data_IF_174512798505
#
_entry.id   IF_174512798505
#
_cell.length_a   1.000
_cell.length_b   1.000
_cell.length_c   1.000
_cell.angle_alpha   90.00
_cell.angle_beta   90.00
_cell.angle_gamma   90.00
#
_symmetry.space_group_name_H-M   'P 1'
#
loop_
_entity.id
_entity.type
_entity.pdbx_description
1 polymer ?
#
# COMPACT_ATOMS: atom_id res chain seq x y z
N UNK A 1 -7.18 18.13 -1.91
CA UNK A 1 -6.12 17.56 -1.66
C UNK A 1 -5.15 17.06 -0.50
N UNK A 2 -5.77 15.61 0.15
CA UNK A 2 -5.25 15.28 1.34
C UNK A 2 -3.79 15.18 1.47
N UNK A 3 -2.56 15.84 1.93
CA UNK A 3 -1.29 14.95 2.49
C UNK A 3 -1.42 13.91 2.94
N UNK A 4 -1.20 13.12 3.03
CA UNK A 4 -0.87 11.63 3.72
C UNK A 4 0.83 12.86 3.44
N UNK A 5 1.35 12.63 4.65
CA UNK A 5 2.23 13.91 5.17
C UNK A 5 3.65 12.49 4.78
N UNK A 6 3.84 12.13 3.64
CA UNK A 6 5.02 11.52 3.16
C UNK A 6 5.88 11.91 1.83
N UNK A 7 7.05 12.10 2.04
CA UNK A 7 7.95 12.93 1.07
C UNK A 7 8.64 11.99 0.02
N UNK A 8 8.06 10.71 0.10
CA UNK A 8 8.25 9.69 -0.94
C UNK A 8 7.21 10.04 -2.44
N UNK A 9 8.11 9.47 -2.92
CA UNK A 9 7.30 9.22 -4.38
C UNK A 9 6.04 7.54 -4.21
N UNK A 10 5.42 8.07 -4.94
CA UNK A 10 4.20 6.51 -4.59
C UNK A 10 3.89 6.43 -6.34
N UNK A 11 3.42 5.23 -6.21
CA UNK A 11 3.58 4.75 -7.78
C UNK A 11 2.18 3.88 -8.13
N UNK A 12 1.69 3.56 -7.18
CA UNK A 12 0.00 2.71 -7.55
C UNK A 12 -0.66 2.56 -5.96
N UNK A 13 -2.43 2.76 -6.64
CA UNK A 13 -3.65 2.90 -5.98
C UNK A 13 -4.32 1.96 -6.05
N UNK A 14 -4.52 1.19 -5.17
CA UNK A 14 -5.58 0.14 -5.60
C UNK A 14 -6.89 0.73 -4.42
N UNK A 15 -8.13 1.01 -5.16
CA UNK A 15 -9.72 1.32 -4.60
C UNK A 15 -10.02 0.35 -3.93
N UNK A 16 -10.82 -0.08 -2.84
CA UNK A 16 -11.16 -1.64 -3.00
C UNK A 16 -13.05 -1.37 -2.64
N UNK A 17 -14.31 -1.93 -2.78
CA UNK A 17 -14.97 -1.76 -2.51
C UNK A 17 -15.96 -1.25 -1.18
N UNK A 18 -15.67 -1.41 -0.27
CA UNK A 18 -15.99 -0.92 1.15
C UNK A 18 -14.75 0.92 1.80
N UNK A 19 -14.63 1.79 0.27
CA UNK A 19 -13.92 2.56 0.19
C UNK A 19 -12.23 2.81 0.99
N UNK A 20 -12.01 1.91 1.15
CA UNK A 20 -10.54 1.11 1.81
C UNK A 20 -9.72 1.58 0.19
N UNK A 21 -8.49 1.59 0.45
CA UNK A 21 -7.27 1.77 -0.54
C UNK A 21 -6.11 1.68 0.13
N UNK A 22 -5.23 0.85 -0.70
CA UNK A 22 -3.66 0.83 -0.73
C UNK A 22 -3.21 1.59 -1.63
N UNK A 23 -1.98 2.33 -0.82
CA UNK A 23 -1.28 2.95 -1.83
C UNK A 23 0.42 2.67 -1.33
N UNK A 24 0.60 2.52 -2.34
CA UNK A 24 2.12 2.16 -2.23
C UNK A 24 3.39 2.60 -2.84
N UNK A 25 4.45 3.03 -2.00
CA UNK A 25 6.19 3.95 -2.93
C UNK A 25 7.06 3.14 -2.74
N UNK A 26 7.92 4.46 -2.65
CA UNK A 26 9.58 3.81 -3.05
C UNK A 26 10.04 3.93 -0.83
N UNK A 27 11.11 3.48 -0.62
CA UNK A 27 11.43 2.78 0.58
C UNK A 27 10.37 2.11 1.25
N UNK A 28 9.60 1.38 0.48
CA UNK A 28 8.61 0.36 1.19
C UNK A 28 7.27 0.91 1.51
N UNK A 29 6.98 2.26 1.49
CA UNK A 29 6.00 2.99 1.42
C UNK A 29 5.00 2.42 1.45
N UNK A 30 4.29 1.99 2.44
CA UNK A 30 3.10 1.43 2.06
C UNK A 30 1.55 2.05 2.96
N UNK A 31 0.77 2.38 2.62
CA UNK A 31 -0.36 3.57 3.59
C UNK A 31 -1.90 2.48 3.12
N UNK A 32 -2.48 2.64 4.07
CA UNK A 32 -4.32 2.09 4.00
C UNK A 32 -5.11 2.92 4.60
N UNK A 33 -5.96 3.20 3.44
CA UNK A 33 -6.90 4.27 3.95
C UNK A 33 -8.37 2.82 4.31
N UNK A 34 -8.78 3.32 5.24
CA UNK A 34 -10.01 2.84 5.54
C UNK A 34 -11.44 3.29 5.28
N UNK A 35 -11.62 4.04 4.56
CA UNK A 35 -12.65 4.97 4.04
C UNK A 35 -12.69 6.22 4.85
N UNK A 36 -12.23 6.73 5.77
CA UNK A 36 -11.81 7.78 6.86
C UNK A 36 -10.56 8.35 6.83
N UNK A 37 -10.02 7.39 7.94
CA UNK A 37 -8.61 7.26 7.84
C UNK A 37 -7.33 6.90 7.13
N UNK A 38 -6.45 7.32 7.33
CA UNK A 38 -4.82 6.92 7.13
C UNK A 38 -3.56 6.21 7.95
N UNK A 39 -3.69 5.24 7.85
CA UNK A 39 -2.79 4.47 8.71
C UNK A 39 -1.25 3.97 7.60
N UNK A 40 -0.06 4.47 7.80
CA UNK A 40 1.19 3.92 7.31
C UNK A 40 1.45 2.64 8.23
N UNK A 41 1.65 1.23 7.13
CA UNK A 41 1.69 -0.24 7.49
C UNK A 41 3.00 -0.35 7.25
N UNK A 42 3.97 -1.03 8.21
CA UNK A 42 4.80 -1.38 8.20
C UNK A 42 5.25 -2.38 7.52
N UNK A 43 5.91 -1.98 6.19
CA UNK A 43 6.00 -3.05 5.00
C UNK A 43 6.88 -4.11 5.68
N UNK A 44 8.27 -3.74 6.25
CA UNK A 44 9.19 -4.66 6.68
C UNK A 44 10.42 -4.82 5.16
N UNK A 45 10.44 -3.80 4.88
CA UNK A 45 11.07 -3.84 3.15
C UNK A 45 11.46 -2.40 3.01
N UNK A 46 12.72 -2.24 2.50
CA UNK A 46 13.25 -0.89 2.20
C UNK A 46 13.23 -1.05 0.64
N UNK A 47 12.50 -2.34 -0.07
CA UNK A 47 12.31 -1.83 -1.49
C UNK A 47 11.41 -0.76 -2.15
N UNK A 48 11.63 -0.68 -3.23
CA UNK A 48 10.45 0.57 -3.72
C UNK A 48 9.14 -0.64 -4.25
N UNK A 49 8.10 -0.39 -3.96
CA UNK A 49 7.32 -1.17 -3.74
C UNK A 49 6.24 -0.02 -5.41
N UNK A 50 6.28 -0.58 -6.90
CA UNK A 50 5.88 -0.44 -7.91
C UNK A 50 4.15 -0.74 -8.32
N UNK A 51 3.46 -1.50 -7.67
CA UNK A 51 2.36 -2.00 -7.81
C UNK A 51 1.77 -2.55 -6.63
N UNK A 52 0.41 -2.06 -6.66
CA UNK A 52 -0.65 -2.92 -5.49
C UNK A 52 -1.91 -3.50 -6.09
N UNK A 53 -2.34 -4.69 -5.64
CA UNK A 53 -3.67 -4.99 -6.66
C UNK A 53 -4.27 -6.36 -5.37
N UNK A 54 -5.59 -6.71 -6.14
CA UNK A 54 -6.11 -7.71 -5.01
C UNK A 54 -6.52 -8.80 -5.78
N UNK A 55 -6.30 -9.87 -5.25
CA UNK A 55 -7.23 -11.47 -5.54
C UNK A 55 -9.07 -11.05 -5.84
N UNK A 56 -9.24 -12.09 -6.70
CA UNK A 56 -10.96 -11.71 -6.27
C UNK A 56 -11.43 -12.44 -4.83
N UNK A 57 -10.44 -12.76 -4.09
CA UNK A 57 -10.54 -13.09 -2.45
C UNK A 57 -10.68 -12.19 -1.88
N UNK A 58 -10.36 -10.75 -2.32
CA UNK A 58 -9.82 -9.64 -1.30
C UNK A 58 -8.05 -9.69 -0.51
N UNK A 59 -7.69 -10.39 -0.79
CA UNK A 59 -5.81 -10.51 -0.57
C UNK A 59 -4.99 -9.36 -1.27
N UNK A 60 -4.34 -8.61 -0.77
CA UNK A 60 -4.03 -7.21 -1.09
C UNK A 60 -2.60 -7.58 -1.16
N UNK A 61 -1.60 -7.86 -2.32
CA UNK A 61 -0.81 -7.95 -2.51
C UNK A 61 0.20 -6.75 -3.00
N UNK A 62 1.36 -6.33 -2.51
CA UNK A 62 2.57 -5.20 -3.29
C UNK A 62 4.04 -5.83 -3.90
N UNK A 63 4.08 -5.52 -5.24
CA UNK A 63 5.03 -5.78 -5.75
C UNK A 63 6.52 -4.85 -5.65
N UNK A 64 7.65 -5.27 -6.24
CA UNK A 64 9.02 -4.08 -5.94
C UNK A 64 9.77 -4.35 -6.44
N UNK A 65 11.12 -3.70 -6.65
CA UNK A 65 12.15 -3.65 -7.12
C UNK A 65 13.05 -5.28 -6.48
N UNK A 66 13.72 -5.57 -6.80
CA UNK A 66 14.90 -7.25 -6.11
C UNK A 66 13.68 -8.30 -5.75
N UNK A 67 12.63 -8.44 -6.74
CA UNK A 67 11.74 -9.46 -5.84
C UNK A 67 10.75 -8.91 -4.65
N UNK A 68 10.82 -7.85 -4.38
CA UNK A 68 9.78 -7.44 -3.01
C UNK A 68 8.55 -8.10 -3.38
N UNK A 69 7.87 -8.96 -2.67
CA UNK A 69 6.46 -9.21 -2.74
C UNK A 69 5.70 -9.56 -1.18
N UNK A 70 4.73 -8.87 -1.41
CA UNK A 70 4.39 -8.36 0.37
C UNK A 70 2.47 -8.28 0.23
N UNK A 71 2.35 -9.34 0.95
CA UNK A 71 1.11 -9.44 1.52
C UNK A 71 0.53 -8.92 2.48
N UNK A 72 -0.37 -7.30 2.10
CA UNK A 72 -0.69 -6.17 2.87
C UNK A 72 -1.89 -6.52 3.58
N UNK A 73 -1.29 -6.52 4.78
CA UNK A 73 -2.36 -6.46 5.95
C UNK A 73 -2.85 -5.58 7.02
N UNK A 74 -4.00 -5.10 7.08
CA UNK A 74 -4.11 -4.33 8.55
C UNK A 74 -3.59 -4.85 9.44
N UNK A 75 -3.04 -4.15 10.40
CA UNK A 75 -2.47 -4.78 11.70
C UNK A 75 -4.35 -5.01 12.55
N UNK A 76 -3.64 -6.09 14.07
CA UNK A 76 -4.91 -5.93 14.53
C UNK A 76 -5.17 -4.80 15.08
#
# INVERSE_FOLDING_TARGET
>A
MLEVDTDTTLWSVLSLTDDASYIVGNSGTTIRHDGTDYEVLESGVDNNLYDVSSSQSGVVWAVGNRGATLRLRSGF
#
